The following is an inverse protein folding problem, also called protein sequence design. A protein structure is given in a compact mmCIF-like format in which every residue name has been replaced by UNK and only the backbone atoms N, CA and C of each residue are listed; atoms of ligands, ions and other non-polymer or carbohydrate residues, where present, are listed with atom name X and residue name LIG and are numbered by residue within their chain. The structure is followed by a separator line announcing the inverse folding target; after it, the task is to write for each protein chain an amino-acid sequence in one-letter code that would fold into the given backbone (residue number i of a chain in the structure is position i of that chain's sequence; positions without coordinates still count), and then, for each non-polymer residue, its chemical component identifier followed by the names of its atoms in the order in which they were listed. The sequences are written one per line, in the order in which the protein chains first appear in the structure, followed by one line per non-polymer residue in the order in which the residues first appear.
data_IF_517379702542
#
_entry.id   IF_517379702542
#
_cell.length_a   1.000
_cell.length_b   1.000
_cell.length_c   1.000
_cell.angle_alpha   90.00
_cell.angle_beta   90.00
_cell.angle_gamma   90.00
#
_symmetry.space_group_name_H-M   'P 1'
#
loop_
_entity.id
_entity.type
_entity.pdbx_description
1 polymer ?
#
# COMPACT_ATOMS: atom_id res chain seq x y z
N UNK A 1 21.77 81.96 31.85
CA UNK A 1 20.69 80.81 31.74
C UNK A 1 21.30 79.39 32.11
N UNK A 2 20.80 79.09 33.59
CA UNK A 2 20.76 77.66 33.95
C UNK A 2 20.35 76.66 33.49
N UNK A 3 21.46 75.75 33.21
CA UNK A 3 20.57 74.68 32.72
C UNK A 3 20.53 73.71 33.90
N UNK A 4 19.08 73.26 34.20
CA UNK A 4 18.83 71.94 34.92
C UNK A 4 19.12 70.55 34.12
N UNK A 5 19.99 70.42 35.58
CA UNK A 5 20.81 68.98 35.44
C UNK A 5 19.47 68.21 36.12
N UNK A 6 18.69 67.71 34.96
CA UNK A 6 17.56 66.07 35.25
C UNK A 6 18.74 65.20 35.37
N UNK A 7 18.70 64.61 36.93
CA UNK A 7 18.70 63.22 37.25
C UNK A 7 18.78 61.94 36.60
N UNK A 8 19.63 61.12 36.59
CA UNK A 8 19.31 60.04 35.30
C UNK A 8 18.09 59.34 35.57
N UNK A 9 17.15 58.81 37.09
CA UNK A 9 16.60 58.38 37.51
C UNK A 9 14.98 59.08 37.22
N UNK A 10 15.29 60.67 36.56
CA UNK A 10 14.19 61.34 36.14
C UNK A 10 13.79 60.72 34.74
N UNK A 11 15.22 60.63 34.29
CA UNK A 11 14.92 60.64 32.86
C UNK A 11 14.75 59.49 32.27
N UNK A 12 15.26 58.29 33.08
CA UNK A 12 14.20 57.18 32.80
C UNK A 12 12.81 56.68 33.50
N UNK A 13 12.41 57.69 34.20
CA UNK A 13 11.11 58.02 34.64
C UNK A 13 10.44 58.73 33.48
N UNK A 14 10.68 59.59 32.82
CA UNK A 14 10.07 60.10 31.63
C UNK A 14 9.86 59.38 30.50
N UNK A 15 11.30 58.37 30.13
CA UNK A 15 10.98 57.57 28.85
C UNK A 15 10.13 56.70 29.28
N UNK A 16 10.03 56.06 30.40
CA UNK A 16 8.90 54.71 30.82
C UNK A 16 7.56 55.83 30.65
N UNK A 17 7.47 56.65 31.28
CA UNK A 17 5.83 57.23 30.93
C UNK A 17 5.71 57.55 29.52
N UNK A 18 7.15 57.91 28.84
CA UNK A 18 6.43 58.22 27.52
C UNK A 18 6.15 56.86 26.54
N UNK A 19 6.73 55.83 27.01
CA UNK A 19 6.46 54.66 26.29
C UNK A 19 4.87 53.89 26.93
N UNK A 20 4.48 54.04 27.74
CA UNK A 20 3.08 53.60 28.47
C UNK A 20 2.18 54.47 27.44
N UNK A 21 2.46 55.68 27.64
CA UNK A 21 1.33 56.87 26.58
C UNK A 21 1.35 56.11 25.07
N UNK A 22 2.23 55.43 24.72
CA UNK A 22 2.44 55.23 23.29
C UNK A 22 1.56 54.33 23.13
N UNK A 23 2.16 53.23 24.01
CA UNK A 23 1.15 51.87 24.41
C UNK A 23 -0.18 52.10 24.32
N UNK A 24 -0.80 52.94 25.76
CA UNK A 24 -1.87 53.38 25.44
C UNK A 24 -2.68 53.88 23.88
N UNK A 25 -1.73 55.11 23.41
CA UNK A 25 -2.36 55.71 22.30
C UNK A 25 -2.26 54.88 21.43
N UNK A 26 -1.37 53.58 21.36
CA UNK A 26 -1.54 52.88 19.97
C UNK A 26 -2.56 51.93 20.51
N UNK A 27 -2.90 51.25 21.74
CA UNK A 27 -3.65 50.16 22.14
C UNK A 27 -5.47 50.95 21.62
N UNK A 28 -5.69 51.94 22.09
CA UNK A 28 -6.69 53.08 21.84
C UNK A 28 -7.28 52.90 20.32
N UNK A 29 -6.50 53.10 19.37
CA UNK A 29 -5.92 53.05 17.80
C UNK A 29 -6.26 51.92 17.14
N UNK A 30 -6.10 50.77 17.88
CA UNK A 30 -5.69 49.31 17.21
C UNK A 30 -6.50 48.48 18.19
N UNK A 31 -7.10 49.35 19.14
CA UNK A 31 -7.72 48.05 20.04
C UNK A 31 -9.14 47.05 19.42
N UNK A 32 -9.08 46.11 19.60
CA UNK A 32 -10.70 44.86 19.05
C UNK A 32 -11.54 45.78 18.44
N UNK A 33 -11.46 45.78 17.22
CA UNK A 33 -12.87 46.11 16.77
C UNK A 33 -13.98 44.94 17.04
N UNK A 34 -14.96 45.51 17.46
CA UNK A 34 -16.03 45.33 18.26
C UNK A 34 -16.54 43.79 17.10
N UNK A 35 -16.75 42.44 17.42
CA UNK A 35 -16.94 41.76 16.22
C UNK A 35 -18.33 42.54 15.75
N UNK A 36 -18.70 42.95 14.35
CA UNK A 36 -19.79 43.05 13.60
C UNK A 36 -20.37 41.42 13.94
N UNK A 37 -21.83 41.83 14.30
CA UNK A 37 -22.91 41.09 14.25
C UNK A 37 -22.82 39.94 13.13
N UNK A 38 -22.18 39.16 12.80
CA UNK A 38 -22.39 38.10 11.58
C UNK A 38 -23.75 37.75 11.60
N UNK A 39 -24.94 38.18 11.03
CA UNK A 39 -25.88 37.37 10.70
C UNK A 39 -25.31 36.22 10.85
N UNK A 40 -25.94 34.95 11.60
CA UNK A 40 -25.84 33.80 11.49
C UNK A 40 -26.38 33.10 9.77
N UNK A 41 -25.75 32.73 9.28
CA UNK A 41 -25.92 32.13 8.07
C UNK A 41 -26.95 30.93 8.51
N UNK A 42 -28.23 30.82 7.50
CA UNK A 42 -29.05 30.03 8.15
C UNK A 42 -28.44 28.69 8.25
N UNK A 43 -28.49 27.65 9.18
CA UNK A 43 -27.93 26.49 9.03
C UNK A 43 -29.29 25.83 8.44
N UNK A 44 -28.40 25.63 6.88
CA UNK A 44 -29.36 24.72 5.87
C UNK A 44 -29.89 23.53 6.56
N UNK A 45 -31.48 23.49 6.31
CA UNK A 45 -32.36 22.49 6.93
C UNK A 45 -31.95 21.42 6.31
N UNK A 46 -32.52 19.87 6.71
CA UNK A 46 -31.92 18.97 6.46
C UNK A 46 -33.25 19.03 4.90
N UNK A 47 -32.30 18.75 3.92
CA UNK A 47 -32.82 18.76 2.73
C UNK A 47 -33.79 17.52 2.55
N UNK A 48 -35.21 17.77 2.50
CA UNK A 48 -36.30 17.11 2.29
C UNK A 48 -35.46 15.66 1.33
N UNK A 49 -36.24 14.82 1.35
CA UNK A 49 -35.79 13.49 -0.13
C UNK A 49 -36.13 13.70 -1.39
N UNK A 50 -37.41 15.03 -1.62
CA UNK A 50 -37.88 15.40 -2.55
C UNK A 50 -36.58 16.27 -3.05
N UNK A 51 -35.88 17.22 -2.13
CA UNK A 51 -34.69 18.42 -2.57
C UNK A 51 -33.63 17.63 -2.95
N UNK A 52 -33.39 16.72 -2.81
CA UNK A 52 -31.94 15.04 -2.74
C UNK A 52 -32.16 15.07 -4.44
N UNK A 53 -33.25 14.16 -4.96
CA UNK A 53 -34.13 13.60 -5.83
C UNK A 53 -33.84 15.08 -6.85
N UNK A 54 -34.24 16.24 -6.86
CA UNK A 54 -34.17 17.24 -7.74
C UNK A 54 -32.66 17.65 -7.78
N UNK A 55 -31.62 17.69 -7.00
CA UNK A 55 -30.36 17.93 -7.10
C UNK A 55 -29.84 16.86 -7.79
N UNK A 56 -30.28 15.20 -7.71
CA UNK A 56 -29.35 14.41 -8.27
C UNK A 56 -30.09 14.41 -10.02
N UNK A 57 -31.00 14.96 -10.00
CA UNK A 57 -31.91 15.22 -11.18
C UNK A 57 -30.63 16.15 -12.13
N UNK A 58 -30.27 16.90 -11.72
CA UNK A 58 -29.27 17.81 -12.20
C UNK A 58 -27.74 17.81 -12.44
N UNK A 59 -27.47 16.37 -12.20
CA UNK A 59 -26.12 15.94 -12.52
C UNK A 59 -25.73 15.50 -13.79
N UNK A 60 -24.80 15.62 -14.50
CA UNK A 60 -24.16 15.31 -15.89
C UNK A 60 -24.02 13.54 -15.10
N UNK A 61 -23.81 12.86 -16.49
CA UNK A 61 -23.76 11.65 -16.16
C UNK A 61 -22.56 10.96 -15.44
N UNK A 62 -21.20 11.73 -15.61
CA UNK A 62 -20.12 11.57 -15.33
C UNK A 62 -20.45 11.43 -13.66
N UNK A 63 -20.90 13.10 -13.39
CA UNK A 63 -21.44 13.41 -11.76
C UNK A 63 -22.29 12.37 -11.27
N UNK A 64 -23.47 11.69 -11.63
CA UNK A 64 -24.11 11.11 -11.26
C UNK A 64 -23.53 10.14 -10.90
N UNK A 65 -22.95 9.56 -11.90
CA UNK A 65 -21.27 7.90 -11.66
C UNK A 65 -21.16 8.20 -10.10
N UNK A 66 -20.21 9.17 -10.23
CA UNK A 66 -19.43 9.58 -8.75
C UNK A 66 -20.37 9.82 -7.47
N UNK A 67 -21.13 10.10 -7.26
CA UNK A 67 -21.99 10.26 -6.36
C UNK A 67 -22.72 9.06 -6.38
N UNK A 68 -23.25 8.21 -7.26
CA UNK A 68 -24.19 6.87 -6.79
C UNK A 68 -23.17 5.79 -6.28
N UNK A 69 -21.82 5.82 -6.95
CA UNK A 69 -20.27 4.53 -6.37
C UNK A 69 -20.20 5.35 -4.89
N UNK A 70 -20.00 6.74 -4.65
CA UNK A 70 -19.15 6.88 -3.68
C UNK A 70 -20.62 6.74 -2.57
N UNK A 71 -21.94 6.81 -2.69
CA UNK A 71 -23.06 6.82 -1.56
C UNK A 71 -23.06 4.96 -1.11
N UNK A 72 -22.80 4.62 -2.41
CA UNK A 72 -23.16 2.84 -2.08
C UNK A 72 -21.56 2.15 -1.39
N UNK A 73 -20.73 2.84 -2.06
CA UNK A 73 -19.33 2.48 -1.27
C UNK A 73 -18.98 2.54 0.14
N UNK A 74 -19.37 4.11 0.15
CA UNK A 74 -18.61 4.79 1.48
C UNK A 74 -18.86 4.09 2.75
N UNK A 75 -19.91 3.47 2.95
CA UNK A 75 -20.29 2.70 4.34
C UNK A 75 -19.80 1.43 4.17
N UNK A 76 -19.14 0.72 3.60
CA UNK A 76 -18.30 -0.51 3.89
C UNK A 76 -16.31 0.08 3.66
N UNK A 77 -16.43 1.43 3.22
CA UNK A 77 -14.72 2.10 3.74
C UNK A 77 -14.63 2.10 5.27
N UNK A 78 -13.55 1.63 5.25
CA UNK A 78 -12.77 1.78 7.00
C UNK A 78 -11.96 2.69 7.05
N UNK A 79 -11.57 3.16 8.45
CA UNK A 79 -10.33 3.81 8.58
C UNK A 79 -10.09 2.95 9.61
N UNK A 80 -8.20 2.34 9.38
CA UNK A 80 -7.87 1.01 10.33
C UNK A 80 -6.66 2.33 10.92
N UNK A 81 -6.96 2.19 12.35
CA UNK A 81 -6.19 2.94 13.49
C UNK A 81 -5.15 1.40 13.96
N UNK A 82 -3.55 1.49 14.11
CA UNK A 82 -2.61 0.74 14.59
C UNK A 82 -1.91 1.56 16.11
N UNK A 83 -2.20 0.88 16.65
CA UNK A 83 -0.85 1.21 17.65
C UNK A 83 0.17 0.25 17.98
N UNK A 84 1.26 0.92 17.54
CA UNK A 84 2.23 0.26 17.74
C UNK A 84 3.20 0.73 18.69
N UNK A 85 4.90 0.06 19.42
CA UNK A 85 5.42 0.71 20.47
C UNK A 85 6.98 0.63 19.53
N UNK A 86 7.54 2.03 19.21
CA UNK A 86 9.16 2.14 18.62
C UNK A 86 10.17 1.98 20.41
N UNK A 87 11.41 1.60 20.05
CA UNK A 87 11.97 2.06 20.97
C UNK A 87 12.88 3.20 20.68
N UNK A 88 13.28 4.38 21.45
CA UNK A 88 13.84 5.48 20.74
C UNK A 88 15.47 5.61 21.40
N UNK A 89 16.42 5.93 20.78
CA UNK A 89 17.23 5.95 20.98
C UNK A 89 18.61 5.73 21.99
N UNK A 90 17.43 5.78 23.49
CA UNK A 90 17.98 5.01 24.63
C UNK A 90 17.22 3.79 25.22
N UNK A 91 16.32 3.10 23.93
CA UNK A 91 15.87 1.98 24.36
C UNK A 91 14.71 2.58 25.09
N UNK A 92 13.62 3.31 25.30
CA UNK A 92 12.67 4.01 25.93
C UNK A 92 11.52 3.41 25.06
N UNK A 93 10.05 3.21 25.41
CA UNK A 93 9.36 2.98 24.42
C UNK A 93 8.36 3.71 24.55
N UNK A 94 8.26 4.21 23.02
CA UNK A 94 7.52 5.51 22.27
C UNK A 94 6.08 5.05 21.70
N UNK A 95 5.24 4.61 22.22
CA UNK A 95 4.07 4.98 21.57
C UNK A 95 3.94 5.53 20.16
N UNK A 96 3.74 4.44 18.85
CA UNK A 96 3.67 5.16 17.73
C UNK A 96 1.92 4.82 17.22
N UNK A 97 1.01 5.75 16.60
CA UNK A 97 -0.32 5.74 16.34
C UNK A 97 0.06 5.65 14.40
N UNK A 98 -0.77 4.61 13.80
CA UNK A 98 -0.17 4.89 12.35
C UNK A 98 -1.96 4.48 11.75
N UNK A 99 -2.43 5.16 10.89
CA UNK A 99 -3.38 5.57 9.81
C UNK A 99 -3.52 4.95 8.76
N UNK A 100 -4.45 4.38 8.16
CA UNK A 100 -4.92 3.93 6.38
C UNK A 100 -6.41 3.61 6.43
N UNK A 101 -6.79 3.07 5.26
CA UNK A 101 -7.98 2.53 4.95
C UNK A 101 -8.07 1.10 4.51
N UNK A 102 -9.27 0.78 4.91
CA UNK A 102 -9.92 -0.92 4.18
C UNK A 102 -11.15 -0.63 3.51
N UNK A 103 -11.88 -1.71 3.30
CA UNK A 103 -13.28 -1.97 3.23
C UNK A 103 -13.34 -3.26 3.38
N UNK A 104 -14.72 -3.35 3.40
CA UNK A 104 -15.84 -4.78 4.03
C UNK A 104 -15.96 -5.39 2.31
N UNK A 105 -15.40 -6.77 3.05
CA UNK A 105 -15.53 -7.46 1.61
C UNK A 105 -16.38 -8.79 1.99
N UNK A 106 -17.16 -9.16 3.10
CA UNK A 106 -18.42 -9.52 3.50
C UNK A 106 -18.81 -9.23 5.16
N UNK A 107 -20.04 -9.66 4.67
CA UNK A 107 -21.27 -9.36 6.18
C UNK A 107 -20.12 -9.84 7.61
N UNK A 108 -19.66 -11.00 7.08
CA UNK A 108 -18.91 -11.53 8.46
C UNK A 108 -18.11 -10.91 9.12
N UNK A 109 -17.72 -9.49 8.97
CA UNK A 109 -16.75 -8.82 8.89
C UNK A 109 -15.29 -8.94 8.83
N UNK A 110 -15.36 -9.41 7.17
CA UNK A 110 -13.76 -9.59 7.06
C UNK A 110 -13.82 -8.34 6.21
N UNK A 111 -12.01 -7.41 6.23
CA UNK A 111 -11.84 -6.26 5.52
C UNK A 111 -10.62 -6.57 4.89
N UNK A 112 -10.37 -5.75 3.75
CA UNK A 112 -8.79 -6.16 3.31
C UNK A 112 -8.40 -4.66 3.35
N UNK A 113 -6.83 -4.67 3.14
CA UNK A 113 -6.10 -3.56 3.58
C UNK A 113 -4.80 -3.95 2.67
N UNK A 114 -4.27 -2.82 3.29
CA UNK A 114 -2.24 -3.10 2.92
C UNK A 114 -1.90 -3.86 4.11
N UNK A 115 -0.47 -4.34 3.62
CA UNK A 115 0.03 -5.08 4.84
C UNK A 115 0.57 -4.07 5.55
N UNK A 116 1.43 -2.69 5.00
CA UNK A 116 1.85 -1.99 5.35
C UNK A 116 1.33 -1.26 6.48
N UNK A 117 -0.42 -1.17 6.47
CA UNK A 117 -1.25 -0.56 7.18
C UNK A 117 -0.95 -1.26 8.44
N UNK A 118 -0.76 -2.42 8.25
CA UNK A 118 -1.29 -3.29 9.59
C UNK A 118 0.40 -3.59 10.11
N UNK A 119 1.26 -3.91 9.65
CA UNK A 119 2.65 -4.41 10.19
C UNK A 119 3.16 -3.45 11.33
N UNK A 120 3.75 -4.37 12.26
CA UNK A 120 4.14 -3.94 13.43
C UNK A 120 3.03 -3.43 14.58
N UNK A 121 1.77 -3.63 14.07
CA UNK A 121 0.37 -3.16 14.79
C UNK A 121 0.26 -4.22 16.62
N UNK A 122 0.83 -3.94 17.24
CA UNK A 122 -0.07 -4.36 18.66
C UNK A 122 -1.34 -4.69 18.75
N UNK A 123 -2.18 -3.51 18.23
CA UNK A 123 -3.33 -3.14 18.49
C UNK A 123 -3.90 -2.30 17.08
N UNK A 124 -5.18 -3.36 16.66
CA UNK A 124 -5.58 -2.65 15.38
C UNK A 124 -7.69 -2.29 15.70
N UNK A 125 -7.62 -1.58 15.58
CA UNK A 125 -9.47 -0.62 15.69
C UNK A 125 -9.36 0.07 14.43
N UNK A 126 -10.92 -0.80 13.97
CA UNK A 126 -11.35 -0.04 12.81
C UNK A 126 -12.62 0.66 12.93
N UNK A 127 -12.81 1.75 12.29
CA UNK A 127 -13.81 3.05 12.33
C UNK A 127 -14.65 2.97 10.88
N UNK A 128 -15.66 2.75 10.78
CA UNK A 128 -16.40 2.25 9.75
C UNK A 128 -17.19 3.94 9.97
N UNK A 129 -17.64 4.10 8.34
CA UNK A 129 -18.74 5.29 7.73
C UNK A 129 -19.58 6.18 8.39
N UNK A 130 -20.44 4.96 9.90
CA UNK A 130 -21.35 5.61 10.74
C UNK A 130 -20.56 5.59 11.90
N UNK A 131 -18.94 6.47 12.01
CA UNK A 131 -18.63 6.28 13.31
C UNK A 131 -18.75 5.12 14.14
N UNK A 132 -19.37 4.07 13.87
CA UNK A 132 -19.01 2.70 14.95
C UNK A 132 -17.55 1.95 14.43
N UNK A 133 -17.23 1.43 16.24
CA UNK A 133 -15.94 1.22 16.45
C UNK A 133 -15.74 -0.16 16.56
N UNK A 134 -14.82 -0.94 16.48
CA UNK A 134 -14.32 -1.96 16.65
C UNK A 134 -13.23 -2.61 16.78
N UNK A 135 -12.74 -3.55 17.49
CA UNK A 135 -11.41 -3.69 17.45
C UNK A 135 -11.13 -5.36 16.75
N UNK A 136 -10.28 -4.80 16.25
CA UNK A 136 -10.15 -6.08 14.73
C UNK A 136 -8.92 -7.17 15.00
N UNK A 137 -9.45 -8.37 14.68
CA UNK A 137 -8.41 -9.36 14.86
C UNK A 137 -7.38 -9.28 13.54
N UNK A 138 -6.26 -9.45 13.68
CA UNK A 138 -5.49 -10.02 12.44
C UNK A 138 -5.40 -11.06 11.61
N UNK A 139 -6.08 -11.62 10.53
CA UNK A 139 -5.89 -13.18 10.04
C UNK A 139 -4.79 -13.45 9.10
N UNK A 140 -4.60 -12.60 8.75
CA UNK A 140 -3.24 -13.02 8.20
C UNK A 140 -2.97 -11.85 6.74
N UNK A 141 -1.69 -12.08 6.26
CA UNK A 141 -1.31 -11.14 5.43
C UNK A 141 -0.56 -11.80 4.09
N UNK A 142 0.05 -10.95 3.25
CA UNK A 142 0.38 -11.20 2.01
C UNK A 142 1.67 -9.90 1.97
N UNK A 143 2.78 -9.98 2.44
CA UNK A 143 3.85 -9.34 2.70
C UNK A 143 4.21 -8.40 1.18
N UNK A 144 4.68 -9.18 0.37
CA UNK A 144 5.18 -9.58 -1.17
C UNK A 144 4.19 -9.17 -1.89
N UNK A 145 3.10 -9.01 -1.69
CA UNK A 145 1.61 -8.51 -2.39
C UNK A 145 1.03 -7.13 -1.93
N UNK A 146 1.52 -6.90 -0.70
CA UNK A 146 1.22 -6.03 0.63
C UNK A 146 -0.04 -5.77 0.64
N UNK A 147 -1.09 -6.86 0.78
CA UNK A 147 -2.53 -7.36 1.03
C UNK A 147 -2.56 -8.11 2.91
N UNK A 148 -3.17 -7.55 3.25
CA UNK A 148 -3.42 -7.95 4.63
C UNK A 148 -5.37 -8.24 4.84
N UNK A 149 -5.54 -9.10 5.19
CA UNK A 149 -6.81 -9.70 5.90
C UNK A 149 -7.09 -8.92 7.45
N UNK A 150 -7.94 -8.35 8.00
CA UNK A 150 -8.61 -8.18 9.19
C UNK A 150 -10.14 -8.72 9.48
N UNK A 151 -10.18 -8.87 10.88
CA UNK A 151 -11.58 -9.41 11.02
C UNK A 151 -12.00 -8.12 12.20
N UNK A 152 -13.44 -7.51 11.79
CA UNK A 152 -14.08 -7.17 12.99
C UNK A 152 -15.41 -8.66 13.57
N UNK A 153 -16.08 -8.60 14.80
CA UNK A 153 -17.01 -8.53 15.21
C UNK A 153 -18.17 -7.87 14.93
N UNK A 154 -19.04 -7.99 13.73
CA UNK A 154 -20.39 -6.89 14.11
C UNK A 154 -20.83 -6.99 14.51
N UNK A 155 -21.16 -7.71 15.96
CA UNK A 155 -22.06 -7.64 17.08
C UNK A 155 -23.46 -7.28 16.75
N UNK A 156 -24.05 -8.06 15.32
CA UNK A 156 -25.09 -8.49 15.07
C UNK A 156 -26.04 -7.18 13.97
N UNK A 157 -24.84 -6.15 13.79
CA UNK A 157 -25.22 -5.47 13.23
C UNK A 157 -24.81 -5.85 11.45
N UNK A 158 -25.56 -5.65 10.35
CA UNK A 158 -26.00 -5.29 9.18
C UNK A 158 -24.52 -4.64 7.85
N UNK A 159 -23.23 -5.91 8.04
CA UNK A 159 -22.52 -4.69 7.35
C UNK A 159 -22.60 -4.33 6.04
N UNK A 160 -22.53 -3.31 5.31
CA UNK A 160 -22.08 -3.23 3.75
C UNK A 160 -20.81 -3.99 3.37
N UNK A 161 -21.09 -4.86 2.36
CA UNK A 161 -19.80 -5.34 2.08
C UNK A 161 -19.78 -4.71 0.78
N UNK A 162 -18.42 -4.70 -0.40
CA UNK A 162 -18.28 -3.68 -1.58
C UNK A 162 -18.15 -5.40 -2.55
N UNK A 163 -18.92 -5.84 -3.84
CA UNK A 163 -18.74 -6.61 -4.56
C UNK A 163 -17.36 -6.37 -5.40
N UNK A 164 -16.79 -7.68 -5.42
CA UNK A 164 -15.55 -7.44 -5.74
C UNK A 164 -15.64 -8.19 -7.60
N UNK A 165 -14.96 -6.93 -8.14
CA UNK A 165 -14.85 -6.87 -9.63
C UNK A 165 -14.03 -7.64 -10.32
N UNK A 166 -13.83 -7.80 -11.83
CA UNK A 166 -12.36 -8.64 -12.00
C UNK A 166 -11.34 -7.83 -12.22
N UNK A 167 -10.00 -7.74 -12.37
CA UNK A 167 -9.13 -6.81 -12.75
C UNK A 167 -8.43 -7.55 -13.63
N UNK A 168 -8.70 -8.51 -14.60
CA UNK A 168 -8.31 -9.60 -15.72
C UNK A 168 -8.88 -8.30 -16.63
N UNK A 169 -10.50 -8.14 -16.82
CA UNK A 169 -11.22 -7.44 -17.51
C UNK A 169 -10.58 -6.17 -18.05
N UNK A 170 -9.64 -5.51 -17.41
CA UNK A 170 -9.93 -4.12 -17.07
C UNK A 170 -9.29 -3.48 -18.61
N UNK A 171 -9.67 -2.06 -18.70
CA UNK A 171 -9.25 -1.66 -20.14
C UNK A 171 -8.78 0.14 -19.46
N UNK A 172 -7.51 -0.03 -20.48
CA UNK A 172 -6.78 1.71 -20.45
C UNK A 172 -8.05 2.57 -20.69
N UNK A 173 -8.02 3.82 -19.78
CA UNK A 173 -9.59 4.87 -20.16
C UNK A 173 -10.58 4.48 -19.25
N UNK A 174 -10.58 3.09 -19.21
CA UNK A 174 -12.08 2.85 -17.92
C UNK A 174 -12.03 3.50 -16.63
N UNK A 175 -13.03 4.50 -16.35
CA UNK A 175 -13.20 5.06 -15.47
C UNK A 175 -12.90 4.65 -13.95
N UNK A 176 -12.29 5.14 -12.86
CA UNK A 176 -12.05 4.78 -11.62
C UNK A 176 -12.09 5.77 -10.74
N UNK A 177 -12.60 5.30 -9.49
CA UNK A 177 -13.10 6.17 -8.12
C UNK A 177 -11.78 5.31 -6.73
N UNK A 178 -10.91 6.30 -6.71
CA UNK A 178 -10.25 5.58 -5.37
C UNK A 178 -11.50 6.04 -4.13
N UNK A 179 -11.86 5.44 -3.19
CA UNK A 179 -12.09 6.01 -1.77
C UNK A 179 -10.92 5.10 -0.26
N UNK A 180 -11.54 6.92 0.02
CA UNK A 180 -10.23 6.35 1.80
C UNK A 180 -10.86 6.86 2.51
N UNK A 181 -10.61 6.48 3.84
CA UNK A 181 -11.39 7.17 4.86
C UNK A 181 -10.12 7.61 6.06
N UNK A 182 -9.51 8.34 5.74
CA UNK A 182 -8.13 8.60 6.52
C UNK A 182 -8.33 9.01 7.95
N UNK A 183 -9.12 9.52 8.06
CA UNK A 183 -9.26 10.11 9.37
C UNK A 183 -10.81 9.88 10.80
N UNK A 184 -11.88 8.64 9.93
CA UNK A 184 -12.46 7.75 10.73
C UNK A 184 -13.64 8.83 10.50
N UNK A 185 -13.98 10.29 9.77
CA UNK A 185 -15.20 11.18 10.13
C UNK A 185 -15.85 10.64 8.85
N UNK A 186 -15.68 11.40 7.09
CA UNK A 186 -16.16 11.02 6.42
C UNK A 186 -14.68 10.65 5.24
N UNK A 187 -15.67 9.74 4.11
CA UNK A 187 -14.32 9.04 3.35
C UNK A 187 -14.15 10.33 2.06
N UNK A 188 -12.72 10.43 1.65
CA UNK A 188 -12.70 10.90 0.94
C UNK A 188 -12.42 10.43 -0.67
N UNK A 189 -12.90 11.10 -1.75
CA UNK A 189 -13.07 10.04 -3.08
C UNK A 189 -12.11 11.18 -3.99
N UNK A 190 -11.21 10.44 -4.57
CA UNK A 190 -10.68 10.93 -5.88
C UNK A 190 -10.87 10.25 -7.05
N UNK A 191 -10.99 10.64 -8.38
CA UNK A 191 -11.31 9.64 -9.54
C UNK A 191 -10.55 10.21 -10.46
N UNK A 192 -10.28 9.27 -11.66
CA UNK A 192 -9.66 9.45 -12.28
C UNK A 192 -9.95 7.77 -13.49
N UNK A 193 -8.80 7.54 -14.16
CA UNK A 193 -8.97 6.34 -15.36
C UNK A 193 -7.86 5.63 -14.99
N UNK A 194 -8.10 4.15 -15.25
CA UNK A 194 -6.73 3.20 -15.91
C UNK A 194 -6.18 4.01 -16.87
N UNK A 195 -5.09 3.91 -16.24
CA UNK A 195 -4.00 4.62 -17.36
C UNK A 195 -2.88 4.29 -18.15
N UNK A 196 -2.59 2.48 -16.90
CA UNK A 196 -1.94 1.91 -17.87
C UNK A 196 -2.14 -0.08 -16.74
N UNK A 197 -1.81 -0.98 -17.62
CA UNK A 197 -1.91 -2.50 -16.76
C UNK A 197 -0.82 -3.21 -17.11
N UNK A 198 -0.58 -4.66 -16.19
CA UNK A 198 0.50 -5.07 -16.55
C UNK A 198 1.93 -4.67 -16.21
N UNK A 199 1.78 -3.46 -15.13
CA UNK A 199 3.23 -3.14 -14.89
C UNK A 199 3.65 -3.47 -13.49
N UNK A 200 5.13 -4.29 -13.64
CA UNK A 200 5.33 -4.61 -12.46
C UNK A 200 6.09 -3.36 -11.25
N UNK A 201 5.69 -3.05 -10.44
CA UNK A 201 5.75 -2.00 -9.15
C UNK A 201 6.76 -2.55 -8.31
N UNK A 202 7.86 -1.90 -8.41
CA UNK A 202 8.46 -2.58 -6.98
C UNK A 202 8.78 -1.13 -5.90
N UNK A 203 8.17 -1.79 -4.76
CA UNK A 203 7.44 -0.60 -3.64
C UNK A 203 8.65 -0.92 -2.64
N UNK A 204 9.32 -1.58 -2.49
CA UNK A 204 10.87 -1.95 -1.31
C UNK A 204 11.67 -3.39 -1.65
N UNK A 205 12.74 -3.32 -0.84
CA UNK A 205 13.37 -4.47 -1.29
C UNK A 205 13.20 -5.93 -1.72
N UNK A 206 11.70 -5.73 -1.04
CA UNK A 206 11.19 -7.51 -0.49
C UNK A 206 9.58 -7.77 -1.41
N UNK A 207 8.87 -6.36 -1.43
CA UNK A 207 7.57 -6.17 -1.96
C UNK A 207 7.25 -5.38 -3.26
N UNK A 208 6.52 -6.21 -3.76
CA UNK A 208 5.84 -5.19 -5.23
C UNK A 208 4.96 -5.78 -6.00
N UNK A 209 4.46 -4.54 -6.46
CA UNK A 209 2.54 -5.13 -6.79
C UNK A 209 3.03 -5.67 -8.50
N UNK A 210 2.40 -6.56 -8.88
CA UNK A 210 2.44 -7.77 -9.91
C UNK A 210 1.55 -6.82 -10.85
N UNK A 211 1.57 -6.62 -11.83
CA UNK A 211 0.01 -6.41 -12.89
C UNK A 211 -0.14 -5.17 -11.99
N UNK A 212 0.30 -4.30 -11.89
CA UNK A 212 -0.33 -2.86 -11.67
C UNK A 212 -1.05 -2.51 -11.97
N UNK A 213 -1.85 -1.90 -11.27
CA UNK A 213 -3.59 -1.05 -12.00
C UNK A 213 -2.85 0.44 -11.79
N UNK A 214 -1.80 1.11 -12.93
CA UNK A 214 -1.95 2.58 -12.67
C UNK A 214 -2.93 3.31 -13.27
N UNK A 215 -3.04 4.38 -12.05
CA UNK A 215 -4.67 5.24 -12.48
C UNK A 215 -3.67 7.11 -12.29
N UNK A 216 -4.56 7.87 -13.11
CA UNK A 216 -4.09 9.32 -12.53
C UNK A 216 -5.16 9.54 -11.37
N UNK A 217 -5.83 8.89 -10.66
CA UNK A 217 -6.62 9.46 -9.57
C UNK A 217 -5.62 9.54 -8.57
N UNK A 218 -6.14 10.56 -7.96
CA UNK A 218 -4.26 10.72 -6.88
C UNK A 218 -4.70 9.47 -5.55
N UNK A 219 -3.90 9.11 -5.52
CA UNK A 219 -3.84 7.81 -4.51
C UNK A 219 -2.24 8.59 -3.87
N UNK A 220 -2.90 8.75 -2.23
CA UNK A 220 -1.98 9.41 -1.03
C UNK A 220 -1.94 8.18 -0.02
N UNK A 221 -1.28 8.61 0.90
CA UNK A 221 -1.53 7.82 2.22
C UNK A 221 -2.96 7.85 2.98
N UNK A 222 -3.59 9.02 2.97
CA UNK A 222 -5.01 8.39 3.81
C UNK A 222 -6.14 7.86 2.58
N UNK A 223 -5.88 6.97 1.59
CA UNK A 223 -6.43 6.20 0.45
C UNK A 223 -5.61 5.11 0.46
N UNK A 224 -4.95 4.97 1.13
CA UNK A 224 -4.08 3.65 0.77
C UNK A 224 -4.75 2.68 1.76
N UNK A 225 -4.67 1.51 1.08
CA UNK A 225 -5.67 -0.01 1.67
C UNK A 225 -7.19 0.27 1.40
N UNK A 226 -7.92 1.11 1.09
CA UNK A 226 -8.50 1.54 0.40
C UNK A 226 -9.10 0.99 -0.83
N UNK A 227 -10.19 1.02 -1.23
CA UNK A 227 -10.75 0.30 -2.32
C UNK A 227 -10.40 1.27 -4.07
N UNK A 228 -10.08 0.43 -5.06
CA UNK A 228 -10.14 1.27 -6.29
C UNK A 228 -11.51 0.66 -6.92
N UNK A 229 -12.65 1.52 -7.48
CA UNK A 229 -13.88 1.16 -7.89
C UNK A 229 -14.17 1.42 -9.41
N UNK A 230 -14.16 0.72 -10.05
CA UNK A 230 -14.89 0.90 -11.62
C UNK A 230 -16.45 1.40 -11.32
N UNK A 231 -16.79 2.26 -12.56
CA UNK A 231 -18.23 2.92 -12.69
C UNK A 231 -19.47 2.17 -12.26
N UNK A 232 -19.34 0.94 -12.00
CA UNK A 232 -20.70 -0.18 -11.83
C UNK A 232 -20.67 -0.40 -10.24
N UNK A 233 -19.72 0.29 -9.49
CA UNK A 233 -19.01 0.12 -7.72
C UNK A 233 -18.81 -1.24 -7.67
N UNK A 234 -18.12 -1.76 -8.08
CA UNK A 234 -17.40 -2.80 -8.08
C UNK A 234 -15.82 -2.94 -7.57
N UNK A 235 -15.43 -3.32 -6.75
CA UNK A 235 -13.34 -3.10 -6.36
C UNK A 235 -12.82 -3.55 -7.48
N UNK A 236 -12.08 -3.44 -8.06
CA UNK A 236 -10.78 -3.37 -8.98
C UNK A 236 -9.77 -3.70 -8.20
N UNK A 237 -9.51 -2.96 -7.88
CA UNK A 237 -8.12 -3.09 -6.85
C UNK A 237 -7.97 -2.45 -5.45
N UNK A 238 -6.46 -2.56 -4.56
CA UNK A 238 -6.63 -1.83 -3.12
C UNK A 238 -5.63 -1.17 -3.69
N UNK A 239 -6.16 0.24 -3.13
CA UNK A 239 -4.94 1.57 -3.49
C UNK A 239 -3.66 1.58 -2.83
N UNK A 240 -2.74 1.90 -3.51
CA UNK A 240 -1.46 1.83 -2.77
C UNK A 240 -0.48 2.59 -2.75
N UNK A 241 -0.70 3.81 -2.01
CA UNK A 241 0.59 4.49 -1.84
C UNK A 241 1.53 4.41 -1.71
N UNK A 242 2.57 4.04 -3.21
CA UNK A 242 3.82 4.11 -3.35
C UNK A 242 4.48 4.99 -2.71
N UNK A 243 5.62 5.16 -2.20
CA UNK A 243 6.50 6.10 -1.50
C UNK A 243 7.68 6.14 -2.91
N UNK A 244 7.02 7.74 -3.68
CA UNK A 244 7.86 8.04 -4.07
C UNK A 244 8.76 9.38 -3.60
N UNK A 245 10.41 9.28 -3.80
CA UNK A 245 11.12 10.20 -3.22
C UNK A 245 10.85 11.84 -3.24
N UNK A 246 9.85 12.17 -3.90
CA UNK A 246 9.22 13.49 -3.67
C UNK A 246 8.31 13.41 -2.62
N UNK A 247 7.76 12.74 -2.02
CA UNK A 247 6.42 12.61 -1.14
C UNK A 247 5.30 13.47 -1.82
N UNK A 248 5.14 13.23 -3.14
CA UNK A 248 3.99 13.58 -3.91
C UNK A 248 3.87 12.95 -5.00
N UNK A 249 2.57 12.76 -5.09
CA UNK A 249 1.72 12.07 -6.31
C UNK A 249 2.00 12.88 -7.31
N UNK A 250 3.15 12.54 -8.45
CA UNK A 250 2.78 13.45 -9.81
C UNK A 250 2.19 12.94 -10.42
N UNK A 251 0.77 13.21 -10.38
CA UNK A 251 -0.30 12.63 -11.26
C UNK A 251 -0.34 10.77 -11.71
N UNK A 252 0.78 9.92 -11.05
CA UNK A 252 0.37 8.68 -11.26
C UNK A 252 0.19 8.07 -9.82
N UNK A 253 -0.78 7.34 -9.50
CA UNK A 253 -1.17 6.29 -8.34
C UNK A 253 -1.07 4.60 -9.18
N UNK A 254 -0.78 4.27 -8.15
CA UNK A 254 -0.85 2.24 -8.50
C UNK A 254 -1.83 1.71 -7.55
N UNK A 255 -2.47 1.33 -7.82
CA UNK A 255 -3.35 -0.34 -7.09
C UNK A 255 -2.92 -1.34 -7.21
N UNK A 256 -3.17 -2.18 -6.38
CA UNK A 256 -2.86 -3.56 -6.64
C UNK A 256 -4.03 -4.47 -7.05
N UNK A 257 -4.29 -5.29 -8.12
CA UNK A 257 -5.34 -6.19 -8.58
C UNK A 257 -5.66 -6.74 -7.69
N UNK A 258 -7.56 -6.51 -7.84
CA UNK A 258 -8.33 -7.37 -7.09
C UNK A 258 -8.64 -8.68 -7.29
N UNK A 259 -8.08 -9.50 -8.12
CA UNK A 259 -7.88 -11.08 -8.43
C UNK A 259 -6.75 -11.38 -7.54
N UNK A 260 -5.33 -10.74 -7.50
CA UNK A 260 -4.65 -11.44 -6.79
C UNK A 260 -4.96 -10.87 -5.38
N UNK A 261 -6.12 -9.97 -4.46
CA UNK A 261 -5.89 -9.66 -3.34
C UNK A 261 -7.46 -10.85 -2.98
N UNK A 262 -8.18 -11.56 -3.75
CA UNK A 262 -9.47 -12.26 -3.82
C UNK A 262 -8.50 -13.54 -3.38
N UNK A 263 -7.67 -13.95 -4.18
CA UNK A 263 -6.86 -14.84 -4.28
C UNK A 263 -6.25 -15.44 -2.28
N UNK A 264 -5.43 -14.35 -1.91
CA UNK A 264 -5.25 -14.03 -0.98
C UNK A 264 -5.48 -14.04 0.36
N UNK A 265 -6.98 -13.24 -0.05
CA UNK A 265 -8.25 -13.46 1.45
C UNK A 265 -8.83 -14.90 1.35
N UNK A 266 -9.03 -15.26 0.05
CA UNK A 266 -9.69 -16.74 0.22
C UNK A 266 -8.85 -17.54 0.97
N UNK A 267 -7.08 -17.56 0.70
CA UNK A 267 -6.63 -18.98 1.65
C UNK A 267 -6.57 -18.18 2.80
N UNK A 268 -6.51 -16.84 3.27
CA UNK A 268 -6.18 -16.66 4.48
C UNK A 268 -7.35 -16.75 5.48
N UNK A 269 -8.73 -17.12 4.72
CA UNK A 269 -10.10 -17.16 5.31
C UNK A 269 -10.32 -18.49 5.53
N UNK A 270 -9.83 -19.95 4.24
CA UNK A 270 -9.79 -20.69 4.59
C UNK A 270 -9.32 -22.01 5.42
N UNK A 271 -7.49 -20.86 5.01
CA UNK A 271 -6.66 -21.73 5.66
C UNK A 271 -5.64 -21.41 6.71
N UNK A 272 -5.80 -20.13 6.46
CA UNK A 272 -5.21 -19.01 7.82
C UNK A 272 -3.81 -18.19 7.52
N UNK A 273 -3.54 -19.25 5.85
CA UNK A 273 -2.05 -18.59 5.71
C UNK A 273 -2.39 -18.58 3.80
N UNK A 274 -1.18 -17.98 3.86
CA UNK A 274 -1.29 -18.12 1.92
C UNK A 274 -0.79 -19.14 1.30
N UNK A 275 -0.85 -19.82 0.25
CA UNK A 275 -0.56 -20.93 -0.11
C UNK A 275 0.41 -20.42 -1.52
N UNK A 276 1.92 -20.25 -1.48
CA UNK A 276 2.80 -20.33 -2.41
C UNK A 276 3.64 -20.75 -2.78
N UNK A 277 3.26 -20.98 -4.81
CA UNK A 277 4.64 -21.98 -5.19
C UNK A 277 5.58 -21.79 -4.81
N UNK A 278 6.60 -22.97 -4.32
CA UNK A 278 7.59 -22.38 -4.23
C UNK A 278 8.39 -23.66 -5.17
N UNK A 279 9.86 -22.74 -5.93
CA UNK A 279 10.44 -24.13 -6.51
C UNK A 279 11.58 -24.49 -5.60
N UNK A 280 12.32 -23.70 -4.58
CA UNK A 280 13.56 -24.20 -3.69
C UNK A 280 15.11 -24.21 -4.26
N UNK A 281 15.15 -23.00 -4.43
CA UNK A 281 16.58 -22.63 -5.00
C UNK A 281 17.27 -21.63 -4.06
N UNK A 282 18.17 -21.19 -3.94
CA UNK A 282 19.01 -20.22 -3.55
C UNK A 282 20.11 -19.59 -5.05
N UNK A 283 19.77 -18.61 -5.51
CA UNK A 283 20.55 -18.24 -6.34
C UNK A 283 21.71 -17.13 -5.90
N UNK A 284 22.66 -17.07 -7.06
CA UNK A 284 23.37 -15.65 -6.93
C UNK A 284 22.96 -14.90 -8.66
N UNK A 285 22.40 -13.77 -8.68
CA UNK A 285 22.33 -13.07 -10.11
C UNK A 285 23.73 -13.16 -10.93
N UNK A 286 24.17 -13.58 -12.42
CA UNK A 286 24.82 -13.49 -13.34
C UNK A 286 24.50 -11.92 -13.33
N UNK A 287 25.95 -11.69 -13.30
CA UNK A 287 26.72 -10.66 -13.51
C UNK A 287 27.25 -10.85 -14.82
N UNK A 288 27.69 -9.19 -15.51
CA UNK A 288 28.84 -9.76 -17.06
C UNK A 288 30.05 -10.30 -16.39
N UNK A 289 30.54 -9.40 -15.04
CA UNK A 289 31.79 -10.14 -14.55
C UNK A 289 31.72 -11.68 -14.12
N UNK A 290 30.55 -11.72 -13.80
CA UNK A 290 30.35 -13.14 -13.31
C UNK A 290 30.30 -14.17 -14.05
N UNK A 291 29.71 -13.79 -15.27
CA UNK A 291 29.89 -14.90 -16.59
C UNK A 291 31.12 -15.04 -16.79
N UNK A 292 32.13 -13.59 -17.25
CA UNK A 292 33.51 -14.02 -17.74
C UNK A 292 34.56 -14.48 -16.75
N UNK A 293 34.35 -14.41 -15.59
CA UNK A 293 34.74 -14.73 -14.62
C UNK A 293 35.20 -16.43 -14.62
N UNK A 294 33.71 -17.00 -14.41
CA UNK A 294 33.15 -18.09 -14.64
C UNK A 294 32.80 -19.07 -16.10
N UNK A 295 33.49 -18.65 -17.10
CA UNK A 295 33.13 -18.82 -18.15
C UNK A 295 31.71 -19.51 -18.78
N UNK A 296 30.58 -18.90 -18.41
CA UNK A 296 29.71 -18.96 -18.73
C UNK A 296 28.73 -18.74 -19.85
N UNK A 297 27.97 -19.79 -20.47
CA UNK A 297 27.36 -19.64 -21.55
C UNK A 297 26.60 -18.13 -21.98
N UNK A 298 26.07 -17.79 -20.96
CA UNK A 298 25.00 -16.52 -20.87
C UNK A 298 25.38 -15.52 -20.36
N UNK A 299 25.07 -13.81 -20.52
CA UNK A 299 25.51 -12.74 -19.74
C UNK A 299 24.45 -12.28 -18.55
N UNK A 300 23.19 -13.20 -18.67
CA UNK A 300 22.45 -12.71 -17.36
C UNK A 300 21.31 -14.13 -17.25
N UNK A 301 21.15 -14.15 -15.84
CA UNK A 301 20.25 -15.55 -15.24
C UNK A 301 20.88 -15.43 -13.69
N UNK A 302 20.25 -16.86 -13.61
CA UNK A 302 20.61 -17.00 -11.89
C UNK A 302 21.47 -18.28 -11.73
N UNK A 303 22.46 -18.23 -11.17
CA UNK A 303 23.46 -19.41 -10.89
C UNK A 303 22.61 -19.90 -9.86
N UNK A 304 22.34 -21.28 -9.04
CA UNK A 304 21.77 -22.06 -8.61
C UNK A 304 23.18 -22.27 -7.76
N UNK A 305 23.39 -21.54 -6.44
CA UNK A 305 24.04 -22.06 -5.48
C UNK A 305 23.84 -23.36 -4.45
N UNK A 306 22.54 -23.19 -4.31
CA UNK A 306 21.97 -24.19 -3.38
C UNK A 306 20.58 -24.45 -4.09
N UNK A 307 20.15 -26.24 -4.54
CA UNK A 307 18.83 -26.68 -4.45
C UNK A 307 17.96 -27.47 -3.17
N UNK A 308 17.07 -26.70 -2.59
CA UNK A 308 16.91 -27.38 -1.09
C UNK A 308 16.77 -28.77 -1.38
N UNK A 309 17.62 -29.30 -0.66
CA UNK A 309 17.39 -31.30 -0.10
C UNK A 309 16.13 -31.39 -0.26
N UNK A 310 15.51 -31.84 -0.90
CA UNK A 310 14.05 -32.99 -0.67
C UNK A 310 13.16 -31.49 -1.53
N UNK A 311 13.45 -30.30 -1.82
CA UNK A 311 12.56 -29.82 -2.31
C UNK A 311 12.32 -29.67 -3.69
N UNK A 312 11.53 -29.14 -4.47
CA UNK A 312 10.88 -29.47 -5.81
C UNK A 312 12.17 -28.82 -6.81
N UNK A 313 12.80 -28.42 -6.89
CA UNK A 313 14.02 -27.98 -7.68
C UNK A 313 15.39 -29.31 -8.07
N UNK A 314 15.40 -29.69 -6.07
CA UNK A 314 16.57 -30.83 -6.21
C UNK A 314 15.27 -32.49 -7.11
N UNK A 315 14.42 -32.39 -5.99
CA UNK A 315 13.78 -33.69 -6.90
C UNK A 315 13.54 -33.54 -8.68
N UNK A 316 13.66 -32.61 -9.06
CA UNK A 316 13.47 -32.54 -10.55
C UNK A 316 14.48 -32.36 -11.38
N UNK A 317 15.98 -32.53 -10.46
CA UNK A 317 17.33 -32.69 -10.75
C UNK A 317 17.95 -31.66 -11.14
N UNK A 318 17.32 -30.37 -10.80
CA UNK A 318 18.23 -29.07 -10.95
C UNK A 318 18.99 -29.40 -9.86
N UNK A 319 20.78 -28.43 -10.51
CA UNK A 319 21.81 -28.95 -9.39
C UNK A 319 22.40 -27.22 -9.02
N UNK A 320 22.81 -27.71 -7.61
CA UNK A 320 23.64 -26.25 -7.06
C UNK A 320 24.80 -26.61 -6.72
N UNK A 321 25.74 -25.41 -6.73
CA UNK A 321 26.90 -25.46 -7.03
C UNK A 321 27.88 -26.35 -5.76
N UNK A 322 28.60 -26.59 -6.52
CA UNK A 322 29.39 -28.26 -6.20
C UNK A 322 31.03 -27.96 -5.75
N UNK A 323 31.00 -26.63 -5.86
CA UNK A 323 32.80 -25.68 -6.09
C UNK A 323 32.63 -24.77 -4.99
N UNK A 324 33.48 -24.49 -4.27
CA UNK A 324 32.95 -22.76 -3.37
C UNK A 324 34.20 -22.08 -4.05
N UNK A 325 33.77 -20.94 -4.45
CA UNK A 325 34.87 -19.66 -5.03
C UNK A 325 34.79 -18.78 -4.12
N UNK A 326 36.05 -17.54 -4.22
CA UNK A 326 35.76 -16.76 -2.47
C UNK A 326 35.86 -15.24 -3.91
N UNK A 327 34.93 -14.57 -3.84
CA UNK A 327 34.71 -13.31 -4.29
C UNK A 327 34.69 -12.16 -3.54
N UNK A 328 35.76 -11.48 -3.42
CA UNK A 328 35.85 -10.46 -2.14
C UNK A 328 35.91 -11.24 -0.62
N UNK A 329 34.98 -10.80 -0.23
CA UNK A 329 34.66 -11.21 0.90
C UNK A 329 33.60 -12.41 1.20
N UNK A 330 32.85 -12.54 0.17
CA UNK A 330 31.90 -13.25 -0.15
C UNK A 330 32.22 -14.86 -1.03
N UNK A 331 31.90 -15.73 -0.16
CA UNK A 331 31.97 -17.36 -0.42
C UNK A 331 30.46 -17.55 -1.38
N UNK A 332 30.87 -17.84 -2.83
CA UNK A 332 29.54 -18.16 -3.33
C UNK A 332 30.27 -20.05 -4.27
N UNK A 333 28.76 -20.54 -4.20
CA UNK A 333 28.76 -22.08 -4.54
C UNK A 333 28.78 -21.82 -6.25
N UNK A 334 29.47 -22.73 -6.99
CA UNK A 334 29.78 -22.48 -8.23
C UNK A 334 30.25 -23.96 -9.04
N UNK A 335 29.20 -23.97 -10.33
CA UNK A 335 29.33 -25.20 -10.82
C UNK A 335 28.00 -25.93 -11.03
N UNK A 336 27.09 -25.12 -10.39
CA UNK A 336 25.82 -24.92 -10.60
C UNK A 336 24.80 -24.92 -11.71
N UNK A 337 23.82 -25.50 -11.86
CA UNK A 337 22.78 -24.93 -13.37
C UNK A 337 22.60 -23.49 -13.01
N UNK A 338 22.69 -22.63 -14.41
CA UNK A 338 22.05 -21.27 -14.13
C UNK A 338 20.72 -21.28 -15.16
N UNK A 339 19.76 -21.12 -14.51
CA UNK A 339 18.61 -20.61 -14.55
C UNK A 339 18.26 -19.48 -15.54
N UNK A 340 17.59 -19.61 -16.61
CA UNK A 340 17.50 -18.56 -17.88
C UNK A 340 16.25 -17.87 -18.25
N UNK A 341 15.02 -18.97 -17.79
CA UNK A 341 13.50 -19.18 -17.83
C UNK A 341 13.07 -20.03 -17.00
N UNK A 342 11.65 -19.67 -16.91
CA UNK A 342 10.66 -20.63 -16.33
C UNK A 342 9.23 -20.44 -17.46
N UNK A 343 8.91 -21.28 -17.61
CA UNK A 343 7.77 -21.63 -18.92
C UNK A 343 7.95 -20.27 -20.05
N UNK A 344 9.27 -20.59 -20.88
CA UNK A 344 9.84 -19.51 -21.54
C UNK A 344 10.18 -18.07 -21.22
N UNK A 345 9.23 -18.03 -20.06
CA UNK A 345 9.52 -16.40 -19.39
C UNK A 345 10.84 -16.17 -19.41
N UNK A 346 11.68 -15.20 -19.59
CA UNK A 346 13.47 -14.82 -19.37
C UNK A 346 13.38 -14.66 -17.89
N UNK A 347 14.21 -15.48 -17.41
CA UNK A 347 14.89 -14.82 -15.94
C UNK A 347 15.77 -14.61 -16.06
N UNK A 348 16.04 -12.92 -15.39
CA UNK A 348 17.82 -12.57 -14.85
C UNK A 348 17.92 -12.34 -13.46
N UNK A 349 16.54 -12.15 -12.63
CA UNK A 349 16.47 -11.87 -11.67
C UNK A 349 15.96 -12.44 -10.76
N UNK A 350 16.10 -12.63 -8.93
CA UNK A 350 15.16 -13.21 -8.56
C UNK A 350 13.59 -12.64 -8.84
N UNK A 351 13.65 -10.87 -8.72
CA UNK A 351 12.15 -10.73 -9.47
C UNK A 351 11.52 -11.60 -10.22
N UNK A 352 12.44 -11.49 -11.22
CA UNK A 352 11.52 -12.52 -12.46
C UNK A 352 11.40 -13.80 -11.82
N UNK A 353 11.47 -14.80 -10.99
CA UNK A 353 11.28 -15.73 -10.63
C UNK A 353 10.34 -15.60 -9.44
N UNK A 354 10.03 -14.49 -8.85
CA UNK A 354 8.89 -14.16 -8.03
C UNK A 354 7.76 -13.72 -9.02
N UNK A 355 7.73 -13.12 -9.59
CA UNK A 355 6.82 -13.00 -10.50
C UNK A 355 6.28 -13.89 -11.42
N UNK A 356 6.94 -14.68 -11.93
CA UNK A 356 6.92 -16.05 -12.62
C UNK A 356 5.90 -17.28 -11.71
N UNK A 357 6.16 -17.06 -10.26
CA UNK A 357 5.78 -17.81 -9.10
C UNK A 357 4.47 -17.59 -8.42
N UNK A 358 4.24 -16.12 -9.00
CA UNK A 358 3.00 -15.41 -8.18
C UNK A 358 2.03 -15.65 -8.63
N UNK A 359 1.71 -15.83 -9.70
CA UNK A 359 0.91 -16.67 -11.02
C UNK A 359 0.63 -17.87 -10.50
N UNK A 360 1.21 -19.26 -9.51
CA UNK A 360 1.35 -20.65 -9.59
C UNK A 360 0.96 -20.57 -8.38
N UNK A 361 0.45 -21.95 -8.20
CA UNK A 361 0.06 -22.43 -6.69
C UNK A 361 1.07 -23.45 -6.65
N UNK A 362 1.00 -24.24 -5.37
CA UNK A 362 1.66 -25.26 -4.93
C UNK A 362 1.12 -26.35 -6.03
N UNK A 363 1.77 -27.89 -6.07
CA UNK A 363 1.41 -28.65 -7.42
C UNK A 363 1.41 -28.35 -8.88
N UNK A 364 1.61 -27.07 -8.94
CA UNK A 364 1.49 -26.75 -10.82
C UNK A 364 2.69 -27.07 -11.16
N UNK A 365 3.22 -27.33 -12.31
CA UNK A 365 4.01 -28.08 -13.12
C UNK A 365 4.93 -27.00 -13.87
N UNK A 366 6.04 -26.46 -13.71
CA UNK A 366 6.64 -25.68 -14.60
C UNK A 366 8.10 -26.59 -15.05
N UNK A 367 8.27 -25.36 -16.72
CA UNK A 367 9.26 -25.77 -17.26
C UNK A 367 10.62 -25.11 -17.12
N UNK A 368 11.74 -25.38 -16.25
CA UNK A 368 12.87 -24.40 -16.04
C UNK A 368 13.75 -24.95 -17.13
N UNK A 369 14.36 -24.13 -17.77
CA UNK A 369 15.07 -23.90 -18.80
C UNK A 369 16.59 -23.27 -17.79
N UNK A 370 17.64 -24.17 -18.38
CA UNK A 370 18.91 -23.91 -17.42
C UNK A 370 20.19 -24.62 -18.50
N UNK A 371 21.33 -23.92 -18.03
CA UNK A 371 22.48 -24.12 -18.45
C UNK A 371 23.28 -24.96 -17.56
N UNK A 372 23.69 -26.48 -18.09
CA UNK A 372 24.75 -27.10 -17.38
C UNK A 372 25.73 -27.33 -18.13
N UNK A 373 27.13 -27.14 -17.53
CA UNK A 373 28.39 -27.59 -18.40
C UNK A 373 28.28 -26.96 -20.06
N UNK A 374 27.44 -25.90 -19.93
CA UNK A 374 27.28 -25.21 -21.32
C UNK A 374 26.17 -25.47 -22.59
N UNK A 375 25.60 -27.02 -21.85
CA UNK A 375 24.62 -27.14 -22.55
C UNK A 375 22.96 -26.79 -21.96
N UNK A 376 22.08 -26.15 -23.14
CA UNK A 376 20.85 -25.80 -22.21
C UNK A 376 19.94 -26.95 -22.74
N UNK A 377 19.02 -27.27 -21.27
CA UNK A 377 18.43 -28.11 -21.13
C UNK A 377 16.78 -27.44 -20.24
N UNK A 378 15.57 -28.23 -20.61
CA UNK A 378 14.39 -27.93 -20.05
C UNK A 378 14.13 -28.79 -18.58
N UNK A 379 13.90 -28.38 -17.73
CA UNK A 379 13.82 -29.65 -17.08
C UNK A 379 12.16 -29.14 -16.25
N UNK A 380 11.06 -30.03 -16.38
CA UNK A 380 9.99 -29.88 -15.62
C UNK A 380 10.29 -30.36 -14.18
N UNK A 381 9.16 -29.23 -13.63
CA UNK A 381 9.30 -29.31 -12.15
C UNK A 381 8.07 -29.01 -11.61
N UNK A 382 7.86 -30.02 -10.80
CA UNK A 382 6.51 -29.96 -9.95
C UNK A 382 6.57 -28.59 -8.80
N UNK A 383 5.84 -27.75 -8.65
CA UNK A 383 6.19 -26.53 -7.80
C UNK A 383 5.72 -27.47 -6.44
N UNK A 384 6.38 -26.98 -5.26
CA UNK A 384 6.20 -27.21 -3.87
C UNK A 384 5.36 -25.96 -2.61
N UNK A 385 5.13 -25.98 -1.69
CA UNK A 385 4.80 -25.22 -0.88
C UNK A 385 5.87 -24.81 -0.71
N UNK A 386 6.06 -23.35 -0.02
CA UNK A 386 7.27 -22.86 0.38
C UNK A 386 6.28 -22.81 2.37
N UNK A 387 6.96 -23.94 3.26
CA UNK A 387 6.52 -23.35 4.88
C UNK A 387 6.43 -22.34 5.15
N UNK A 388 5.13 -21.41 5.66
CA UNK A 388 4.71 -20.39 5.96
C UNK A 388 5.80 -20.28 7.24
N UNK A 389 6.59 -18.67 7.38
CA UNK A 389 6.72 -18.34 8.98
C UNK A 389 5.75 -18.27 9.62
#
# INVERSE_FOLDING_TARGET
MTAVNISNRARIILAALVLILGAYWAGSRFGPRQPTKVEAVPRGSSSSPAANAQRDASLTGDESINVRVYRQASPAVANILTKATEYDFFMDPVPVEGAGSGFVIDPRGYILTNFHVVQEAQSIEVVLGDQSRYPAKFIGADQRNDVALVKIDPKGKHLVALPLGDSGALQVGQKVLAIGNPFGFQSTLTTGVVSALGRTVQTSQTTFIDEAIQTDAAINRGNSGGPLINSHGEVIGINSAIYTPSGTTAGIGFAIPINTAKNIANDLITDGRVHRAFLGVETLQVSAWLSEALDLPVKEGLLVERATKGGPAAGAGIQGGNRVAEAGMRRIAIGGDVIVAIDSQKVASQLDVNLVLNHKRPGDNVTVTVYRGGKKMDIPVKLGERAGN
#
